data_IF_121037678448
#
_entry.id   IF_121037678448
#
_cell.length_a   1.000
_cell.length_b   1.000
_cell.length_c   1.000
_cell.angle_alpha   90.00
_cell.angle_beta   90.00
_cell.angle_gamma   90.00
#
_symmetry.space_group_name_H-M   'P 1'
#
loop_
_entity.id
_entity.type
_entity.pdbx_description
1 polymer ?
#
# COMPACT_ATOMS: atom_id res chain seq x y z
N UNK A 1 -39.54 -3.73 13.32
CA UNK A 1 -38.67 -3.46 11.59
C UNK A 1 -37.74 -2.56 11.71
N UNK A 2 -36.68 -2.41 12.10
CA UNK A 2 -35.39 -1.16 11.83
C UNK A 2 -35.73 -0.55 10.86
N UNK A 3 -35.65 0.73 10.98
CA UNK A 3 -35.46 1.89 10.38
C UNK A 3 -34.65 1.90 8.85
N UNK A 4 -34.35 1.13 7.61
CA UNK A 4 -32.90 1.23 6.64
C UNK A 4 -32.41 2.27 6.98
N UNK A 5 -32.44 3.70 6.85
CA UNK A 5 -31.68 4.52 7.39
C UNK A 5 -30.87 4.08 8.44
N UNK A 6 -31.74 3.68 9.39
CA UNK A 6 -30.64 3.69 10.53
C UNK A 6 -29.36 2.26 10.48
N UNK A 7 -30.08 1.21 9.86
CA UNK A 7 -28.77 0.24 9.29
C UNK A 7 -28.05 0.93 8.80
N UNK A 8 -28.09 1.46 7.69
CA UNK A 8 -26.76 2.44 6.47
C UNK A 8 -26.83 3.15 7.29
N UNK A 9 -26.36 4.05 8.49
CA UNK A 9 -25.68 4.78 9.29
C UNK A 9 -24.70 3.84 9.91
N UNK A 10 -25.22 2.56 10.38
CA UNK A 10 -24.11 1.59 11.46
C UNK A 10 -23.15 1.15 10.11
N UNK A 11 -23.77 0.85 9.29
CA UNK A 11 -22.59 -0.19 8.38
C UNK A 11 -21.16 0.83 7.62
N UNK A 12 -22.13 2.41 7.46
CA UNK A 12 -21.17 3.63 6.85
C UNK A 12 -20.44 3.61 7.91
N UNK A 13 -20.47 4.12 9.10
CA UNK A 13 -19.56 3.60 10.21
C UNK A 13 -18.71 3.00 10.63
N UNK A 14 -19.51 1.93 10.73
CA UNK A 14 -18.22 0.57 10.67
C UNK A 14 -17.22 0.28 9.65
N UNK A 15 -17.70 0.57 8.53
CA UNK A 15 -17.02 0.83 6.77
C UNK A 15 -15.68 1.53 7.06
N UNK A 16 -16.36 2.85 8.40
CA UNK A 16 -15.12 3.97 7.81
C UNK A 16 -13.92 3.58 8.72
N UNK A 17 -14.19 3.26 9.80
CA UNK A 17 -13.62 2.13 10.88
C UNK A 17 -12.70 1.31 10.63
N UNK A 18 -13.06 0.54 9.51
CA UNK A 18 -12.79 -0.59 8.86
C UNK A 18 -11.69 -0.06 7.68
N UNK A 19 -11.79 0.90 6.70
CA UNK A 19 -10.91 1.23 5.96
C UNK A 19 -9.59 2.09 6.50
N UNK A 20 -9.63 2.48 7.61
CA UNK A 20 -8.96 3.49 7.88
C UNK A 20 -7.98 2.21 9.44
N UNK A 21 -6.39 1.83 8.42
CA UNK A 21 -5.76 1.12 9.43
C UNK A 21 -5.15 1.12 10.38
N UNK A 22 -5.52 2.25 11.74
CA UNK A 22 -5.42 2.78 12.83
C UNK A 22 -6.20 1.95 13.50
N UNK A 23 -7.06 1.12 13.39
CA UNK A 23 -7.40 -0.17 13.77
C UNK A 23 -6.67 -1.33 14.25
N UNK A 24 -5.37 -1.57 13.64
CA UNK A 24 -4.41 -2.13 13.78
C UNK A 24 -3.66 -1.87 15.11
N UNK A 25 -3.44 -0.65 15.79
CA UNK A 25 -3.17 -0.24 16.46
C UNK A 25 -3.71 0.08 17.77
N UNK A 26 -5.20 0.60 17.41
CA UNK A 26 -5.92 1.19 18.53
C UNK A 26 -6.68 0.03 19.38
N UNK A 27 -6.61 -0.34 20.38
CA UNK A 27 -6.89 -1.68 21.13
C UNK A 27 -8.79 -1.93 21.13
N UNK A 28 -9.06 -0.47 21.69
CA UNK A 28 -10.36 -0.38 21.23
C UNK A 28 -11.36 -0.53 20.74
N UNK A 29 -10.54 -0.38 19.00
CA UNK A 29 -11.43 -0.23 18.05
C UNK A 29 -11.11 -2.29 17.31
N UNK A 30 -9.88 -2.58 17.76
CA UNK A 30 -9.68 -4.24 17.70
C UNK A 30 -11.10 -5.24 18.35
N UNK A 31 -11.27 -4.37 19.84
CA UNK A 31 -12.56 -5.14 20.51
C UNK A 31 -13.63 -4.81 20.10
N UNK A 32 -14.04 -3.59 19.54
CA UNK A 32 -14.96 -3.66 18.57
C UNK A 32 -15.54 -4.69 17.36
N UNK A 33 -14.18 -4.76 16.81
CA UNK A 33 -14.29 -5.69 15.24
C UNK A 33 -14.44 -7.41 15.66
N UNK A 34 -14.16 -7.45 17.37
CA UNK A 34 -14.28 -9.07 17.72
C UNK A 34 -15.66 -9.33 18.13
N UNK A 35 -16.45 -8.54 18.35
CA UNK A 35 -18.02 -8.49 18.84
C UNK A 35 -18.43 -8.79 17.48
N UNK A 36 -18.02 -8.52 16.39
CA UNK A 36 -18.64 -8.96 15.34
C UNK A 36 -19.64 -10.08 14.92
N UNK A 37 -20.41 -10.56 14.74
CA UNK A 37 -21.04 -11.90 14.44
C UNK A 37 -19.81 -13.15 13.84
N UNK A 38 -19.48 -14.26 13.77
CA UNK A 38 -18.89 -15.18 12.95
C UNK A 38 -17.49 -14.97 13.57
N UNK A 39 -16.77 -15.20 14.36
CA UNK A 39 -15.25 -14.55 14.37
C UNK A 39 -14.37 -15.58 13.43
N UNK A 40 -14.34 -15.16 12.31
CA UNK A 40 -13.23 -16.00 11.71
C UNK A 40 -11.83 -15.04 11.74
N UNK A 41 -11.12 -16.39 12.55
CA UNK A 41 -9.40 -15.66 12.37
C UNK A 41 -8.79 -15.25 11.10
N UNK A 42 -7.98 -14.09 10.89
CA UNK A 42 -7.43 -13.36 9.80
C UNK A 42 -8.38 -13.01 8.70
N UNK A 43 -9.80 -12.46 8.44
CA UNK A 43 -10.38 -11.89 7.91
C UNK A 43 -10.22 -10.42 8.30
N UNK A 44 -9.85 -9.73 7.09
CA UNK A 44 -10.29 -8.37 7.40
C UNK A 44 -11.40 -7.92 7.72
N UNK A 45 -11.62 -6.52 8.71
CA UNK A 45 -12.88 -6.00 9.37
C UNK A 45 -13.76 -5.36 7.97
N UNK A 46 -13.28 -5.28 7.14
CA UNK A 46 -14.22 -4.57 6.01
C UNK A 46 -14.84 -5.46 5.66
N UNK A 47 -14.07 -6.97 4.84
CA UNK A 47 -15.20 -8.08 4.43
C UNK A 47 -15.73 -8.87 5.26
N UNK A 48 -15.76 -8.23 6.42
CA UNK A 48 -16.24 -9.35 7.42
C UNK A 48 -17.77 -8.54 7.36
N UNK A 49 -17.76 -6.91 7.55
CA UNK A 49 -18.55 -5.94 7.79
C UNK A 49 -19.44 -5.88 6.37
N UNK A 50 -18.80 -6.19 5.18
CA UNK A 50 -19.68 -6.72 4.01
C UNK A 50 -20.79 -8.18 3.85
N UNK A 51 -19.82 -9.06 4.53
CA UNK A 51 -20.47 -10.31 4.27
C UNK A 51 -21.77 -10.70 5.77
N UNK A 52 -22.18 -8.78 6.11
CA UNK A 52 -23.09 -9.11 7.61
C UNK A 52 -24.59 -8.87 6.71
N UNK A 53 -25.62 -10.12 7.17
CA UNK A 53 -26.65 -10.51 6.85
C UNK A 53 -27.88 -9.54 7.55
N UNK A 54 -28.76 -8.85 7.10
CA UNK A 54 -29.91 -7.96 7.90
C UNK A 54 -30.17 -8.62 9.38
N UNK A 55 -30.53 -9.93 9.78
CA UNK A 55 -30.18 -10.59 11.01
C UNK A 55 -29.13 -9.75 11.96
N UNK A 56 -27.80 -9.77 11.08
CA UNK A 56 -26.62 -9.67 11.86
C UNK A 56 -26.76 -7.92 12.62
N UNK A 57 -27.25 -7.34 11.52
CA UNK A 57 -27.58 -5.96 11.85
C UNK A 57 -28.61 -5.63 12.74
N UNK A 58 -29.82 -6.36 11.95
CA UNK A 58 -30.76 -5.96 13.72
C UNK A 58 -30.08 -6.69 14.79
N UNK A 59 -29.29 -7.89 15.42
CA UNK A 59 -28.89 -7.77 16.61
C UNK A 59 -28.22 -7.33 16.98
N UNK A 60 -27.16 -6.24 16.28
CA UNK A 60 -26.12 -4.93 16.69
C UNK A 60 -26.85 -3.98 17.16
N UNK A 61 -28.26 -3.92 16.35
CA UNK A 61 -28.97 -2.35 16.46
C UNK A 61 -29.41 -2.60 17.97
N UNK A 62 -29.57 -3.67 18.48
CA UNK A 62 -30.27 -3.78 19.23
C UNK A 62 -29.48 -3.69 21.15
N UNK A 63 -27.85 -3.83 20.99
CA UNK A 63 -26.68 -3.47 21.18
C UNK A 63 -26.63 -1.75 21.68
N UNK A 64 -27.18 -1.22 22.42
CA UNK A 64 -27.15 0.14 22.61
C UNK A 64 -25.21 0.41 22.86
N UNK A 65 -24.25 -0.64 23.49
CA UNK A 65 -23.34 0.13 24.11
C UNK A 65 -22.41 -0.36 22.54
N UNK A 66 -22.64 -1.10 21.90
CA UNK A 66 -21.77 -1.75 20.85
C UNK A 66 -21.91 -0.29 20.08
N UNK A 67 -22.96 -0.08 19.48
CA UNK A 67 -23.30 1.34 18.68
C UNK A 67 -22.46 2.65 19.27
N UNK A 68 -22.26 3.34 20.86
CA UNK A 68 -21.89 3.87 20.94
C UNK A 68 -20.15 3.58 21.07
N UNK A 69 -19.46 2.20 20.91
CA UNK A 69 -18.79 1.77 20.82
C UNK A 69 -17.98 2.45 19.21
N UNK A 70 -18.76 2.08 18.04
CA UNK A 70 -18.75 2.39 17.20
C UNK A 70 -18.62 3.82 16.64
N UNK A 71 -19.36 4.92 17.31
CA UNK A 71 -19.07 6.08 17.45
C UNK A 71 -17.82 6.47 18.40
N UNK A 72 -17.54 5.78 19.16
CA UNK A 72 -16.24 5.95 19.78
C UNK A 72 -15.14 5.86 18.71
N UNK A 73 -15.41 4.80 18.11
CA UNK A 73 -13.96 4.07 17.55
C UNK A 73 -13.69 5.08 16.32
N UNK A 74 -15.41 5.79 15.66
CA UNK A 74 -15.26 6.39 14.13
C UNK A 74 -14.72 7.90 14.55
N UNK A 75 -14.56 8.37 16.37
CA UNK A 75 -14.23 9.50 16.71
C UNK A 75 -12.85 9.40 16.84
N UNK A 76 -12.32 7.80 17.08
CA UNK A 76 -10.69 8.08 17.45
C UNK A 76 -9.83 7.49 15.93
N UNK A 77 -10.57 8.01 14.82
CA UNK A 77 -9.70 7.71 13.53
C UNK A 77 -9.12 8.78 13.34
N UNK A 78 -8.00 9.09 13.04
CA UNK A 78 -6.73 10.06 13.28
C UNK A 78 -7.09 11.23 11.82
N UNK A 79 -8.00 12.20 12.11
CA UNK A 79 -8.03 13.60 10.77
C UNK A 79 -6.89 13.88 10.26
N UNK A 80 -6.80 13.82 8.85
CA UNK A 80 -5.86 14.16 8.49
C UNK A 80 -5.44 15.63 9.08
N UNK A 81 -3.43 15.55 8.52
CA UNK A 81 -2.78 17.19 9.29
C UNK A 81 -3.53 18.51 8.01
N UNK A 82 -3.10 19.44 8.98
CA UNK A 82 -3.30 20.82 8.80
C UNK A 82 -2.13 21.20 7.98
N UNK A 83 -1.50 20.60 7.79
CA UNK A 83 0.24 20.70 7.14
C UNK A 83 -0.19 20.06 5.50
N UNK A 84 0.56 21.14 4.32
CA UNK A 84 0.78 20.57 3.27
C UNK A 84 1.02 18.97 3.01
N UNK A 85 -0.57 18.49 2.39
CA UNK A 85 -0.07 16.70 2.34
C UNK A 85 0.96 16.65 1.35
N UNK A 86 1.59 15.19 2.12
CA UNK A 86 2.58 14.32 1.33
C UNK A 86 4.20 15.52 0.88
N UNK A 87 4.93 16.19 2.06
CA UNK A 87 5.92 16.83 1.50
C UNK A 87 6.89 15.57 1.21
N UNK A 88 6.82 14.32 1.91
CA UNK A 88 7.82 13.29 2.10
C UNK A 88 7.28 12.05 1.55
N UNK A 89 7.83 11.76 0.44
CA UNK A 89 7.41 10.53 -0.35
C UNK A 89 8.36 9.45 0.25
N UNK A 90 8.17 8.65 0.40
CA UNK A 90 8.55 7.06 1.50
C UNK A 90 8.30 5.92 0.63
N UNK A 91 9.43 5.56 -0.18
CA UNK A 91 9.04 4.30 -1.18
C UNK A 91 9.53 3.05 -0.57
N UNK A 92 8.97 2.20 -0.67
CA UNK A 92 9.49 0.88 -0.15
C UNK A 92 8.97 -0.46 -0.67
N UNK A 93 9.56 -1.61 -0.96
CA UNK A 93 9.17 -3.14 -1.89
C UNK A 93 7.70 -3.83 -0.49
N UNK A 94 7.58 -3.44 0.70
CA UNK A 94 7.30 -3.87 1.48
C UNK A 94 6.74 -3.53 2.84
N UNK A 95 5.65 -3.09 3.22
CA UNK A 95 4.59 -2.46 4.24
C UNK A 95 4.20 -3.73 5.19
N UNK A 96 4.62 -3.88 6.66
CA UNK A 96 3.99 -4.31 7.63
C UNK A 96 3.00 -3.83 8.12
N UNK A 97 1.58 -3.54 7.80
CA UNK A 97 0.58 -3.28 8.56
C UNK A 97 -0.03 -3.67 9.21
N UNK A 98 -0.49 -5.07 8.93
CA UNK A 98 -1.40 -5.98 9.00
C UNK A 98 -1.14 -7.17 8.82
N UNK A 99 -1.25 -8.46 9.49
CA UNK A 99 -1.01 -9.46 8.78
C UNK A 99 -2.40 -9.77 7.98
N UNK A 100 -3.53 -9.12 7.83
CA UNK A 100 -4.70 -9.07 7.16
C UNK A 100 -4.30 -8.08 5.77
N UNK A 101 -3.06 -7.59 5.51
CA UNK A 101 -2.59 -7.05 4.51
C UNK A 101 -1.39 -7.36 4.11
N UNK A 102 -0.70 -8.52 3.64
CA UNK A 102 0.48 -9.73 3.46
C UNK A 102 0.90 -8.66 2.33
N UNK A 103 1.68 -7.23 2.62
CA UNK A 103 2.47 -6.74 2.04
C UNK A 103 3.18 -6.83 2.03
N UNK A 104 4.26 -7.76 2.78
CA UNK A 104 5.74 -7.94 3.79
C UNK A 104 5.96 -9.39 3.72
N UNK A 105 7.48 -9.87 3.86
CA UNK A 105 7.77 -10.90 4.23
C UNK A 105 8.96 -10.75 5.36
N UNK A 106 9.15 -9.39 5.80
CA UNK A 106 10.26 -9.69 6.54
C UNK A 106 10.36 -8.44 7.46
N UNK A 107 12.06 -8.38 8.30
CA UNK A 107 12.07 -6.75 9.01
C UNK A 107 12.12 -5.75 8.20
N UNK A 108 12.31 -5.62 6.93
CA UNK A 108 12.27 -3.99 6.14
C UNK A 108 10.52 -3.68 6.21
N UNK A 109 10.06 -4.77 6.23
CA UNK A 109 8.80 -4.33 5.78
C UNK A 109 7.73 -3.75 7.18
N UNK A 110 8.32 -4.67 8.15
CA UNK A 110 8.14 -4.36 9.49
C UNK A 110 8.09 -3.18 9.94
N UNK A 111 9.84 -2.71 9.64
CA UNK A 111 9.61 -1.12 10.00
C UNK A 111 9.16 -0.08 8.67
N UNK A 112 9.02 -0.56 7.84
CA UNK A 112 8.54 0.19 6.86
C UNK A 112 7.00 0.49 7.44
N UNK A 113 6.11 -0.69 7.92
CA UNK A 113 4.55 -0.77 8.84
C UNK A 113 4.88 0.54 9.77
N UNK A 114 5.91 0.51 10.80
CA UNK A 114 6.19 0.86 11.87
C UNK A 114 6.31 2.17 11.67
N UNK A 115 7.19 2.62 10.63
CA UNK A 115 7.44 3.99 9.86
C UNK A 115 6.06 4.97 9.48
N UNK A 116 5.37 4.42 9.14
CA UNK A 116 4.08 4.70 8.71
C UNK A 116 3.25 5.55 9.62
N UNK A 117 3.29 4.43 10.89
CA UNK A 117 2.57 4.43 12.38
C UNK A 117 3.05 5.73 12.89
N UNK A 118 4.29 5.63 12.94
CA UNK A 118 4.96 6.63 13.74
C UNK A 118 4.46 8.13 13.32
N UNK A 119 4.85 8.04 11.67
CA UNK A 119 4.63 9.27 10.90
C UNK A 119 3.09 9.96 10.88
N UNK A 120 2.28 9.08 11.14
CA UNK A 120 0.86 9.21 11.93
C UNK A 120 0.52 9.67 12.97
N UNK A 121 1.39 9.52 13.92
CA UNK A 121 1.13 9.64 15.24
C UNK A 121 2.09 11.18 15.54
N UNK A 122 3.07 11.36 14.93
CA UNK A 122 3.64 12.52 14.94
C UNK A 122 3.19 13.60 14.00
N UNK A 123 1.74 13.43 13.10
CA UNK A 123 1.14 14.16 12.32
C UNK A 123 2.46 14.73 10.85
N UNK A 124 3.18 13.96 10.93
CA UNK A 124 4.43 14.43 9.64
C UNK A 124 3.54 13.84 8.11
N UNK A 125 3.99 15.32 7.70
CA UNK A 125 3.35 14.83 6.23
C UNK A 125 4.06 14.18 5.02
N UNK A 126 3.60 12.67 5.44
CA UNK A 126 4.64 11.97 4.31
C UNK A 126 3.64 10.78 3.82
N UNK A 127 3.50 10.64 2.46
CA UNK A 127 2.76 9.81 1.80
C UNK A 127 3.96 8.40 1.49
N UNK A 128 3.20 7.24 1.57
CA UNK A 128 4.09 6.45 1.32
C UNK A 128 3.97 5.86 -0.35
N UNK A 129 4.69 4.70 -0.88
CA UNK A 129 4.58 4.25 -2.27
C UNK A 129 5.03 2.89 -1.88
N UNK A 130 4.30 2.23 -2.67
CA UNK A 130 5.02 0.76 -2.92
C UNK A 130 3.73 -0.14 -4.30
N UNK A 131 4.10 -1.05 -4.28
CA UNK A 131 3.11 -2.02 -4.71
C UNK A 131 2.29 -2.68 -4.45
N UNK A 132 0.70 -3.07 -4.82
CA UNK A 132 0.35 -4.26 -4.27
C UNK A 132 0.26 -5.82 -5.28
N UNK A 133 0.86 -6.05 -4.21
CA UNK A 133 1.20 -7.81 -4.83
C UNK A 133 0.23 -8.55 -4.58
N UNK A 134 -0.91 -8.87 -5.52
CA UNK A 134 -1.83 -9.85 -5.59
C UNK A 134 -2.01 -10.83 -4.83
N UNK A 135 -0.64 -11.94 -4.52
CA UNK A 135 -0.25 -13.45 -3.90
C UNK A 135 0.43 -12.70 -2.70
N UNK A 136 0.71 -11.40 -2.61
CA UNK A 136 1.85 -10.81 -1.23
C UNK A 136 2.46 -12.02 -1.18
N UNK A 137 3.00 -12.19 0.28
CA UNK A 137 3.77 -13.05 0.16
C UNK A 137 2.90 -14.62 1.11
N UNK A 138 4.33 -15.54 0.93
CA UNK A 138 3.31 -17.04 1.14
C UNK A 138 3.04 -17.15 2.45
N UNK A 139 1.67 -17.89 2.69
CA UNK A 139 1.43 -18.60 3.99
C UNK A 139 2.42 -19.97 4.05
N UNK A 140 2.97 -19.95 4.96
CA UNK A 140 3.62 -21.33 5.17
C UNK A 140 2.62 -22.67 5.69
N UNK A 141 2.62 -23.62 4.79
CA UNK A 141 1.70 -24.56 5.26
C UNK A 141 2.73 -25.91 5.94
N UNK A 142 2.53 -26.08 6.63
CA UNK A 142 3.51 -27.88 7.23
C UNK A 142 3.14 -28.83 7.04
N UNK A 143 3.38 -29.60 6.53
CA UNK A 143 2.84 -30.95 6.24
C UNK A 143 3.76 -31.84 5.39
N UNK A 144 3.70 -33.43 6.60
CA UNK A 144 5.10 -34.62 6.06
C UNK A 144 6.37 -33.72 6.50
N UNK A 145 6.41 -32.92 7.07
CA UNK A 145 7.71 -32.37 7.81
C UNK A 145 8.64 -31.62 6.60
N UNK A 146 7.47 -31.14 5.75
CA UNK A 146 8.11 -29.97 4.89
C UNK A 146 7.32 -29.13 4.80
N UNK A 147 7.51 -27.75 4.49
CA UNK A 147 7.36 -26.49 4.15
C UNK A 147 6.61 -26.69 2.93
N UNK A 148 5.33 -26.28 2.88
CA UNK A 148 4.58 -25.98 1.31
C UNK A 148 4.26 -24.35 1.70
N UNK A 149 4.26 -23.92 0.77
CA UNK A 149 3.57 -22.40 0.29
C UNK A 149 2.82 -22.44 -0.37
N UNK A 150 1.86 -21.86 0.99
CA UNK A 150 0.28 -21.24 -0.27
C UNK A 150 0.24 -19.65 -0.51
N UNK A 151 -0.34 -19.51 -1.45
CA UNK A 151 -0.28 -18.50 -2.06
C UNK A 151 -2.06 -17.86 -2.28
N UNK A 152 -2.69 -17.00 -1.71
CA UNK A 152 -4.13 -16.36 -1.76
C UNK A 152 -4.11 -15.58 -2.22
N UNK A 153 -4.90 -15.44 -3.48
CA UNK A 153 -4.73 -14.06 -4.09
C UNK A 153 -5.69 -12.81 -4.14
N UNK A 154 -5.18 -11.76 -3.31
CA UNK A 154 -6.14 -10.71 -2.81
C UNK A 154 -7.13 -9.86 -3.49
N UNK A 155 -8.25 -9.08 -3.17
CA UNK A 155 -8.82 -8.48 -3.52
C UNK A 155 -8.36 -6.80 -3.02
N UNK A 156 -7.83 -6.04 -3.44
CA UNK A 156 -7.55 -4.81 -2.98
C UNK A 156 -9.62 -4.29 -2.24
N UNK A 157 -10.56 -4.45 -2.81
CA UNK A 157 -11.14 -4.00 -2.67
C UNK A 157 -12.55 -4.52 -1.11
N UNK A 158 -12.14 -5.74 -0.91
CA UNK A 158 -12.03 -6.40 0.41
C UNK A 158 -11.38 -6.23 1.53
N UNK A 159 -10.51 -5.67 1.49
CA UNK A 159 -9.31 -5.12 2.39
C UNK A 159 -9.40 -3.49 2.65
N UNK A 160 -10.81 -3.16 2.06
CA UNK A 160 -11.15 -1.59 2.40
C UNK A 160 -10.26 -0.93 1.83
N UNK A 161 -9.11 -0.77 0.19
CA UNK A 161 -8.07 -0.13 -0.32
C UNK A 161 -9.39 0.67 -1.07
N UNK A 162 -9.21 2.19 -1.35
CA UNK A 162 -9.79 2.99 -2.18
C UNK A 162 -9.36 2.69 -3.25
N UNK A 163 -9.95 2.88 -4.17
CA UNK A 163 -9.01 3.08 -5.90
C UNK A 163 -9.54 4.07 -5.94
N UNK A 164 -8.00 4.85 -6.46
CA UNK A 164 -7.72 6.20 -6.73
C UNK A 164 -8.18 6.29 -8.80
N UNK A 165 -8.45 7.55 -8.78
CA UNK A 165 -9.36 7.44 -10.24
C UNK A 165 -8.39 8.01 -11.54
N UNK A 166 -6.69 7.23 -10.77
CA UNK A 166 -5.54 7.46 -11.88
C UNK A 166 -5.25 5.96 -12.67
N UNK A 167 -4.95 6.48 -13.75
CA UNK A 167 -3.92 4.73 -14.35
C UNK A 167 -2.61 5.58 -14.65
N UNK A 168 -2.09 5.23 -14.12
CA UNK A 168 0.17 5.16 -14.66
C UNK A 168 0.17 4.53 -15.38
N UNK A 169 1.00 4.87 -16.81
CA UNK A 169 1.84 4.32 -17.50
C UNK A 169 3.19 4.28 -17.75
N UNK A 170 3.29 3.07 -17.70
CA UNK A 170 5.20 2.67 -17.72
C UNK A 170 5.25 2.10 -18.87
N UNK A 171 6.26 2.80 -19.58
CA UNK A 171 7.45 1.76 -20.90
C UNK A 171 8.06 0.77 -20.34
N UNK A 172 7.90 -0.13 -20.30
CA UNK A 172 9.26 -1.67 -20.13
C UNK A 172 8.88 -2.56 -21.54
N UNK A 173 10.11 -3.04 -21.72
CA UNK A 173 10.09 -3.83 -22.79
C UNK A 173 9.23 -3.50 -24.00
N UNK A 174 9.75 -2.54 -24.79
CA UNK A 174 8.62 -1.95 -26.01
C UNK A 174 7.47 -2.20 -25.49
N UNK A 175 7.21 -2.05 -24.58
CA UNK A 175 5.23 -1.73 -24.12
C UNK A 175 5.18 -1.24 -23.26
N UNK A 176 3.65 -0.57 -23.22
CA UNK A 176 3.22 -0.12 -21.60
C UNK A 176 2.72 -0.85 -21.44
N UNK A 177 2.77 -0.91 -20.06
CA UNK A 177 2.04 -1.63 -18.61
C UNK A 177 1.64 -0.23 -17.91
N UNK A 178 0.21 -0.14 -17.97
CA UNK A 178 -0.98 0.37 -17.43
C UNK A 178 -0.83 0.14 -15.93
N UNK A 179 -1.12 0.84 -14.77
CA UNK A 179 -0.72 0.51 -13.28
C UNK A 179 -2.48 1.19 -12.60
N UNK A 180 -3.01 0.29 -11.42
CA UNK A 180 -3.58 1.25 -11.33
C UNK A 180 -3.35 1.71 -9.67
N UNK A 181 -4.19 2.87 -9.31
CA UNK A 181 -4.05 3.16 -7.71
C UNK A 181 -4.55 2.87 -6.83
N UNK A 182 -4.04 2.12 -5.88
CA UNK A 182 -4.96 1.43 -4.69
C UNK A 182 -4.13 2.69 -3.46
N UNK A 183 -5.43 3.24 -2.45
CA UNK A 183 -4.96 4.33 -1.49
C UNK A 183 -5.17 3.29 -0.45
N UNK A 184 -4.23 2.64 1.02
CA UNK A 184 -4.83 2.45 2.45
C UNK A 184 -4.46 3.82 3.18
N UNK A 185 -5.58 4.14 4.36
CA UNK A 185 -5.12 5.39 4.76
C UNK A 185 -4.50 4.13 6.03
N UNK A 186 -3.26 4.67 6.76
CA UNK A 186 -2.27 4.38 8.17
C UNK A 186 -2.49 5.43 8.88
N UNK A 187 -3.36 5.24 9.42
CA UNK A 187 -3.92 6.65 10.11
C UNK A 187 -3.76 7.89 9.43
N UNK A 188 -3.25 8.44 9.48
CA UNK A 188 -2.72 9.89 8.85
C UNK A 188 -2.32 10.03 7.83
N UNK A 189 -1.58 8.59 7.72
CA UNK A 189 -0.04 8.54 6.72
C UNK A 189 -1.25 7.87 5.64
N UNK A 190 -0.86 8.27 4.29
CA UNK A 190 -1.64 7.34 2.86
C UNK A 190 -0.30 6.73 2.61
N UNK A 191 -0.92 5.46 2.26
CA UNK A 191 -0.31 4.59 1.32
C UNK A 191 -0.50 4.35 0.12
N UNK A 192 0.19 4.24 -1.26
CA UNK A 192 -0.18 4.39 -2.75
C UNK A 192 0.54 2.90 -3.07
N UNK A 193 -0.21 2.64 -3.26
CA UNK A 193 -0.10 0.86 -4.09
C UNK A 193 -0.30 0.98 -5.43
N UNK A 194 0.55 0.96 -6.56
CA UNK A 194 0.21 0.41 -7.62
C UNK A 194 0.00 -0.79 -8.11
N UNK A 195 -0.76 -1.38 -9.07
CA UNK A 195 -1.60 -2.82 -9.13
C UNK A 195 -1.36 -2.54 -10.84
N UNK A 196 -1.14 -3.75 -11.40
CA UNK A 196 -0.73 -4.10 -12.98
C UNK A 196 -1.91 -5.20 -13.41
N UNK A 197 -2.38 -5.89 -12.32
CA UNK A 197 -3.81 -6.78 -12.79
C UNK A 197 -4.60 -6.35 -13.46
N UNK A 198 -4.77 -5.78 -14.58
CA UNK A 198 -5.66 -4.88 -14.99
C UNK A 198 -5.90 -5.33 -16.77
N UNK A 199 -7.04 -5.62 -16.94
CA UNK A 199 -7.35 -6.23 -18.39
C UNK A 199 -6.87 -5.40 -19.17
N UNK A 200 -6.16 -4.22 -19.07
CA UNK A 200 -5.88 -3.43 -20.20
C UNK A 200 -4.32 -3.90 -20.43
N UNK A 201 -3.73 -5.03 -19.36
CA UNK A 201 -2.49 -5.49 -20.10
C UNK A 201 -2.49 -7.17 -20.43
N UNK A 202 -1.30 -6.69 -21.27
CA UNK A 202 -1.26 -8.71 -21.62
C UNK A 202 -0.87 -9.75 -20.31
N UNK A 203 -0.85 -10.69 -20.01
CA UNK A 203 -0.80 -11.60 -19.61
C UNK A 203 1.12 -11.25 -18.75
N UNK A 204 1.91 -10.97 -19.15
CA UNK A 204 2.95 -10.55 -19.22
C UNK A 204 3.20 -8.84 -18.14
N UNK A 205 2.25 -8.05 -18.59
CA UNK A 205 2.08 -6.81 -17.47
C UNK A 205 1.24 -7.17 -16.39
N UNK A 206 0.24 -8.01 -16.65
CA UNK A 206 -0.22 -8.09 -14.96
C UNK A 206 0.56 -9.10 -14.31
N UNK A 207 1.48 -9.76 -14.76
CA UNK A 207 2.45 -10.60 -14.06
C UNK A 207 3.29 -9.41 -13.37
N UNK A 208 3.62 -8.13 -13.31
CA UNK A 208 4.43 -7.35 -13.17
C UNK A 208 4.39 -7.25 -11.62
N UNK A 209 3.35 -7.55 -11.28
CA UNK A 209 2.49 -6.75 -9.21
C UNK A 209 2.29 -8.07 -8.68
N UNK A 210 2.73 -9.46 -9.31
CA UNK A 210 2.16 -10.76 -8.78
C UNK A 210 2.52 -11.07 -7.72
N UNK A 211 3.53 -11.20 -7.26
CA UNK A 211 4.67 -11.38 -5.89
C UNK A 211 5.64 -10.63 -5.05
N UNK A 212 5.59 -10.20 -4.09
CA UNK A 212 6.72 -10.10 -3.45
C UNK A 212 8.50 -10.79 -3.31
N UNK A 213 9.18 -10.30 -4.31
CA UNK A 213 9.91 -10.86 -4.18
C UNK A 213 9.86 -12.20 -5.34
N UNK A 214 8.96 -12.66 -5.97
CA UNK A 214 8.86 -13.25 -7.06
C UNK A 214 9.74 -13.31 -7.94
N UNK A 215 9.96 -14.00 -9.16
CA UNK A 215 10.71 -14.20 -10.56
C UNK A 215 11.84 -14.33 -10.68
N UNK A 216 12.71 -13.66 -11.74
CA UNK A 216 13.91 -13.82 -11.72
C UNK A 216 14.45 -12.32 -12.32
N UNK A 217 15.50 -11.84 -12.44
CA UNK A 217 15.81 -10.62 -12.63
C UNK A 217 15.06 -9.98 -13.47
N UNK A 218 14.84 -10.58 -14.54
CA UNK A 218 13.84 -9.53 -15.52
C UNK A 218 12.61 -8.71 -14.98
N UNK A 219 12.07 -9.84 -13.93
CA UNK A 219 10.77 -9.97 -13.49
C UNK A 219 10.94 -8.74 -12.04
N UNK A 220 12.34 -8.90 -10.99
CA UNK A 220 12.47 -7.65 -10.49
C UNK A 220 12.88 -6.66 -10.79
N UNK A 221 13.40 -6.51 -12.10
CA UNK A 221 13.87 -4.97 -12.56
C UNK A 221 12.36 -3.78 -13.09
N UNK A 222 11.16 -4.85 -13.52
CA UNK A 222 10.41 -4.11 -13.86
C UNK A 222 9.29 -3.96 -12.89
N UNK A 223 9.58 -4.71 -11.79
CA UNK A 223 9.07 -4.21 -10.06
C UNK A 223 9.08 -2.90 -9.65
N UNK A 224 10.87 -2.86 -9.88
CA UNK A 224 11.69 -1.70 -9.53
C UNK A 224 11.04 -0.53 -10.33
N UNK A 225 10.96 -0.96 -11.53
CA UNK A 225 10.68 0.23 -12.26
C UNK A 225 9.03 0.92 -12.16
N UNK A 226 8.70 -0.29 -12.29
CA UNK A 226 6.92 0.36 -11.47
C UNK A 226 7.30 0.78 -10.50
N UNK A 227 7.51 0.51 -9.65
CA UNK A 227 7.49 1.28 -8.29
C UNK A 227 8.01 2.47 -8.06
N UNK A 228 9.59 2.46 -8.78
CA UNK A 228 10.49 4.02 -9.00
C UNK A 228 9.52 4.89 -9.92
N UNK A 229 9.42 4.43 -11.27
CA UNK A 229 9.18 5.74 -12.21
C UNK A 229 7.70 5.75 -11.95
N UNK A 230 6.76 4.43 -11.80
CA UNK A 230 5.64 4.78 -11.86
C UNK A 230 4.92 5.15 -10.52
N UNK A 231 5.51 4.81 -9.09
CA UNK A 231 5.37 5.52 -7.70
C UNK A 231 5.57 7.05 -8.34
N UNK A 232 6.23 7.86 -8.76
CA UNK A 232 6.51 9.14 -9.03
C UNK A 232 5.40 9.61 -9.52
N UNK A 233 5.17 9.14 -10.83
CA UNK A 233 4.03 9.50 -11.70
C UNK A 233 2.34 9.27 -11.17
N UNK A 234 2.29 8.54 -10.39
CA UNK A 234 1.24 8.39 -9.76
C UNK A 234 1.08 9.46 -8.64
N UNK A 235 1.86 9.84 -7.67
CA UNK A 235 2.23 11.15 -7.36
C UNK A 235 2.20 12.15 -7.79
N UNK A 236 2.22 12.60 -8.92
CA UNK A 236 2.17 13.68 -9.75
C UNK A 236 0.61 13.41 -9.98
N UNK A 237 0.26 12.60 -10.78
CA UNK A 237 -1.36 12.61 -11.33
C UNK A 237 -2.14 12.64 -9.96
N UNK A 238 -2.06 12.63 -8.87
CA UNK A 238 -2.61 12.71 -7.32
C UNK A 238 -2.74 13.95 -7.10
N UNK A 239 -1.53 14.88 -7.78
CA UNK A 239 -1.37 15.91 -7.09
C UNK A 239 -0.60 16.15 -6.31
N UNK A 240 0.19 15.18 -5.83
CA UNK A 240 1.50 15.17 -4.30
C UNK A 240 2.77 15.88 -5.16
N UNK A 241 3.35 16.74 -4.54
CA UNK A 241 4.41 17.07 -4.79
C UNK A 241 6.02 17.19 -3.84
N UNK A 242 5.84 15.98 -3.58
CA UNK A 242 6.83 15.87 -2.82
C UNK A 242 8.02 16.46 -2.65
N UNK A 243 9.03 17.24 -1.26
CA UNK A 243 10.20 17.97 -1.86
C UNK A 243 11.34 17.14 -1.41
N UNK A 244 11.16 15.89 -0.50
CA UNK A 244 12.00 15.01 -0.08
C UNK A 244 11.00 13.64 -0.11
N UNK A 245 12.13 12.45 -0.85
CA UNK A 245 11.99 11.23 -2.16
C UNK A 245 12.58 10.20 -0.58
N UNK A 246 12.22 9.24 -0.32
CA UNK A 246 13.11 8.63 0.74
C UNK A 246 13.12 7.08 0.21
N UNK A 247 14.31 6.64 0.06
CA UNK A 247 14.18 4.90 -0.34
C UNK A 247 14.93 4.37 0.58
N UNK A 248 13.62 3.09 0.81
CA UNK A 248 13.75 2.01 1.68
C UNK A 248 15.19 0.90 0.98
N UNK A 249 16.17 0.92 0.65
CA UNK A 249 16.65 0.25 0.19
C UNK A 249 16.51 0.49 -1.62
N UNK A 250 17.27 -0.21 -2.33
CA UNK A 250 17.69 0.52 -4.05
C UNK A 250 16.69 0.35 -4.53
N UNK A 251 15.53 -0.90 -4.26
CA UNK A 251 14.23 -1.01 -4.90
C UNK A 251 13.59 -0.05 -5.59
N UNK A 252 13.63 1.11 -5.22
CA UNK A 252 12.97 2.33 -5.68
C UNK A 252 14.05 3.20 -6.80
N UNK A 253 14.88 2.86 -7.02
CA UNK A 253 16.39 3.58 -7.55
C UNK A 253 15.97 4.31 -8.78
N UNK A 254 15.35 3.64 -9.60
CA UNK A 254 14.53 3.92 -10.12
C UNK A 254 13.86 5.73 -10.37
N UNK A 255 13.17 5.95 -9.48
CA UNK A 255 12.70 6.91 -9.05
C UNK A 255 13.23 8.46 -9.30
N UNK A 256 14.81 8.09 -9.03
CA UNK A 256 15.84 8.98 -9.55
C UNK A 256 15.74 9.58 -10.64
N UNK A 257 16.15 8.32 -11.64
CA UNK A 257 16.14 8.75 -12.92
C UNK A 257 14.56 9.27 -13.62
N UNK A 258 13.36 9.07 -13.27
CA UNK A 258 12.16 9.52 -13.30
C UNK A 258 12.37 11.10 -13.00
N UNK A 259 12.92 11.20 -11.89
CA UNK A 259 13.08 12.73 -10.93
C UNK A 259 13.79 13.65 -12.52
N UNK A 260 14.70 13.30 -12.40
CA UNK A 260 16.04 13.61 -13.12
C UNK A 260 15.12 13.72 -15.37
N UNK A 261 14.59 12.64 -15.68
CA UNK A 261 14.24 13.13 -16.87
C UNK A 261 12.91 14.31 -16.53
N UNK A 262 11.90 14.32 -15.37
CA UNK A 262 11.07 15.43 -15.45
C UNK A 262 12.10 17.12 -15.50
N UNK A 263 12.94 16.78 -14.60
CA UNK A 263 14.06 18.25 -14.56
C UNK A 263 14.54 18.77 -16.27
N UNK A 264 15.19 17.12 -16.85
CA UNK A 264 15.66 17.19 -18.72
C UNK A 264 14.67 17.55 -19.14
N UNK A 265 13.14 17.30 -19.31
CA UNK A 265 12.06 17.50 -19.78
C UNK A 265 11.83 19.22 -19.79
N UNK A 266 12.07 20.00 -18.60
CA UNK A 266 11.90 21.11 -18.51
C UNK A 266 13.12 22.01 -19.01
N UNK A 267 13.63 21.20 -19.99
CA UNK A 267 14.67 22.16 -20.40
C UNK A 267 16.44 22.27 -19.45
N UNK A 268 16.51 21.92 -18.60
CA UNK A 268 17.87 21.68 -17.62
C UNK A 268 18.87 20.67 -18.96
N UNK A 269 20.12 20.54 -18.37
CA UNK A 269 21.41 20.36 -18.81
C UNK A 269 21.06 18.90 -17.73
N UNK A 270 21.46 17.95 -18.25
CA UNK A 270 21.97 16.63 -17.02
C UNK A 270 22.41 16.99 -15.65
N UNK A 271 23.84 17.89 -15.65
CA UNK A 271 24.61 18.52 -14.87
C UNK A 271 23.82 19.19 -13.50
N UNK A 272 22.71 20.30 -14.40
CA UNK A 272 21.75 21.22 -13.88
C UNK A 272 20.66 19.97 -13.08
N UNK A 273 20.13 18.83 -14.04
CA UNK A 273 19.73 18.04 -13.42
C UNK A 273 19.34 17.36 -12.12
N UNK A 274 20.98 16.91 -11.82
CA UNK A 274 21.51 16.18 -10.84
C UNK A 274 21.83 16.92 -9.72
N UNK A 275 22.01 18.12 -10.12
CA UNK A 275 22.12 19.25 -8.59
C UNK A 275 20.86 19.27 -8.41
N UNK A 276 19.84 19.70 -9.02
CA UNK A 276 18.51 20.17 -8.55
C UNK A 276 17.59 19.11 -7.52
N UNK A 277 18.41 17.06 -8.36
CA UNK A 277 17.41 16.12 -7.54
C UNK A 277 18.48 15.66 -6.52
N UNK A 278 19.52 16.09 -6.67
CA UNK A 278 20.42 15.11 -5.13
C UNK A 278 20.12 15.30 -4.00
N UNK A 279 19.55 16.97 -3.75
CA UNK A 279 19.32 17.38 -2.31
C UNK A 279 17.58 16.72 -1.96
N UNK A 280 16.76 16.25 -2.96
CA UNK A 280 15.62 15.64 -2.79
C UNK A 280 16.02 13.96 -2.29
N UNK A 281 16.93 13.43 -2.54
CA UNK A 281 16.89 11.94 -1.95
C UNK A 281 17.65 11.86 -1.38
N UNK A 282 17.04 10.80 0.13
CA UNK A 282 17.44 10.10 0.94
C UNK A 282 17.11 8.35 0.73
N UNK A 283 18.52 7.91 1.06
CA UNK A 283 18.23 6.85 0.81
C UNK A 283 19.10 6.10 2.23
N UNK A 284 18.11 4.52 2.02
CA UNK A 284 18.75 4.05 3.49
C UNK A 284 18.92 2.58 3.23
N UNK A 285 20.16 2.03 3.76
CA UNK A 285 20.57 0.86 3.64
C UNK A 285 20.49 -0.16 4.61
N UNK A 286 20.15 -1.65 4.71
CA UNK A 286 20.02 -1.96 5.85
C UNK A 286 20.90 -3.19 6.18
N UNK A 287 21.04 -3.61 4.60
CA UNK A 287 22.16 -4.87 4.27
C UNK A 287 23.29 -4.31 3.29
N UNK A 288 24.42 -4.07 3.79
CA UNK A 288 25.46 -3.09 3.93
C UNK A 288 26.07 -4.15 3.19
N UNK A 289 25.92 -5.40 2.44
CA UNK A 289 26.66 -6.47 2.07
C UNK A 289 26.39 -6.59 0.15
N UNK A 290 26.78 -7.02 -0.60
CA UNK A 290 26.55 -7.04 -1.94
C UNK A 290 25.43 -7.53 -2.69
N UNK A 291 25.02 -8.64 -1.63
CA UNK A 291 24.04 -9.78 -2.05
C UNK A 291 22.75 -9.04 -1.74
N UNK A 292 22.44 -8.20 -0.82
CA UNK A 292 21.43 -6.95 -0.82
C UNK A 292 21.08 -6.05 -1.60
N UNK A 293 22.00 -5.97 -2.86
CA UNK A 293 22.26 -4.80 -3.61
C UNK A 293 21.71 -5.47 -5.00
N UNK A 294 20.47 -5.20 -5.83
CA UNK A 294 20.41 -5.59 -7.24
C UNK A 294 21.31 -4.98 -7.89
N UNK A 295 21.06 -5.75 -9.05
CA UNK A 295 22.34 -5.54 -10.13
C UNK A 295 21.83 -6.25 -11.18
N UNK A 296 21.87 -4.90 -12.23
CA UNK A 296 20.92 -5.75 -13.32
C UNK A 296 22.26 -5.15 -14.66
N UNK A 297 22.31 -6.30 -15.92
CA UNK A 297 23.27 -6.10 -16.35
C UNK A 297 22.51 -4.92 -17.38
N UNK A 298 23.88 -4.07 -17.96
CA UNK A 298 23.51 -3.07 -19.38
C UNK A 298 22.41 -3.81 -20.50
N UNK A 299 22.59 -4.93 -20.76
CA UNK A 299 21.69 -5.63 -21.93
C UNK A 299 20.10 -5.35 -21.44
N UNK A 300 20.19 -5.81 -20.08
CA UNK A 300 18.88 -5.13 -19.31
C UNK A 300 18.25 -3.92 -19.40
N UNK A 301 19.39 -3.54 -19.08
CA UNK A 301 18.77 -1.66 -18.89
C UNK A 301 18.31 -1.31 -20.06
N UNK A 302 18.84 -1.89 -21.36
CA UNK A 302 18.44 -1.18 -22.41
C UNK A 302 17.46 -1.72 -23.44
N UNK A 303 16.84 -2.91 -22.68
CA UNK A 303 15.19 -3.06 -22.75
C UNK A 303 14.35 -2.52 -22.88
#
# INVERSE_FOLDING_TARGET
MIDKTTRSHLEAALLRAARNYSWTWDRKTQELFSQLPEPTAHQHPYQRIMALSDHDYDGLLQNAGFIADVDAAVARIPEPSSTPDAQIAYFSPEFGISEMLPQYSGGLGVLAGDHLKAASDLELPLVAVGLFYRDGFFHQAISDERQHEVYERMDPRSLGLEQMPVIVDITMDDRIVKARVWRADVGRTKLILLDTDLELNDEAGRRVSDRLYGGDREHRIRQELLMGVGGVRALRQLGFEPSVFHLNEGHAGFLALELLGEEVDRGRSLEDAIDAVRPKIVFTTHTPVPAGIDRFSHDLMQR
#
